data_IF_110773537137
#
_entry.id   IF_110773537137
#
_cell.length_a   1.000
_cell.length_b   1.000
_cell.length_c   1.000
_cell.angle_alpha   90.00
_cell.angle_beta   90.00
_cell.angle_gamma   90.00
#
_symmetry.space_group_name_H-M   'P 1'
#
loop_
_entity.id
_entity.type
_entity.pdbx_description
1 polymer ?
#
# COMPACT_ATOMS: atom_id res chain seq x y z
N UNK A 1 -45.55 -4.51 13.71
CA UNK A 1 -44.85 -4.60 12.08
C UNK A 1 -44.04 -3.46 11.83
N UNK A 2 -42.84 -4.35 11.46
CA UNK A 2 -41.85 -2.88 11.12
C UNK A 2 -42.53 -2.36 9.34
N UNK A 3 -42.80 -1.81 9.03
CA UNK A 3 -43.08 -1.15 8.02
C UNK A 3 -42.25 -0.96 6.79
N UNK A 4 -42.07 -2.14 6.15
CA UNK A 4 -41.15 -2.13 5.22
C UNK A 4 -41.83 -1.88 3.90
N UNK A 5 -41.15 -0.78 2.69
CA UNK A 5 -41.96 -0.41 1.56
C UNK A 5 -41.41 -1.31 0.82
N UNK A 6 -40.79 -2.81 1.06
CA UNK A 6 -40.00 -3.55 -0.14
C UNK A 6 -41.40 -5.09 -0.29
N UNK A 7 -40.62 -5.51 -1.22
CA UNK A 7 -41.69 -6.67 -1.58
C UNK A 7 -41.59 -7.90 -0.84
N UNK A 8 -42.62 -8.78 -0.88
CA UNK A 8 -42.59 -9.69 -0.26
C UNK A 8 -41.76 -11.21 -0.79
N UNK A 9 -40.42 -11.81 -0.44
CA UNK A 9 -39.76 -12.22 -0.79
C UNK A 9 -40.51 -13.76 -1.15
N UNK A 10 -40.38 -15.03 -1.75
CA UNK A 10 -40.63 -16.44 -1.43
C UNK A 10 -39.35 -17.14 -0.91
N UNK A 11 -39.91 -17.88 -0.44
CA UNK A 11 -38.47 -18.71 0.55
C UNK A 11 -37.26 -19.29 -0.55
N UNK A 12 -37.51 -18.89 -1.74
CA UNK A 12 -36.60 -19.66 -2.75
C UNK A 12 -35.43 -18.34 -3.56
N UNK A 13 -36.36 -16.83 -3.37
CA UNK A 13 -35.87 -15.81 -3.26
C UNK A 13 -35.01 -15.24 -2.20
N UNK A 14 -35.17 -15.79 -1.03
CA UNK A 14 -34.54 -15.76 0.11
C UNK A 14 -33.49 -16.41 0.54
N UNK A 15 -33.43 -17.41 -0.22
CA UNK A 15 -32.31 -18.59 -0.15
C UNK A 15 -31.16 -18.33 -1.60
N UNK A 16 -31.98 -17.61 -2.32
CA UNK A 16 -30.73 -17.22 -3.39
C UNK A 16 -29.99 -16.08 -2.96
N UNK A 17 -30.76 -15.46 -1.97
CA UNK A 17 -29.86 -13.85 -1.34
C UNK A 17 -28.84 -14.76 -0.39
N UNK A 18 -29.50 -15.07 0.70
CA UNK A 18 -28.65 -15.80 1.55
C UNK A 18 -27.35 -16.60 0.96
N UNK A 19 -27.86 -17.27 -0.12
CA UNK A 19 -26.12 -18.11 -1.00
C UNK A 19 -25.06 -16.67 -1.31
N UNK A 20 -25.80 -15.98 -1.58
CA UNK A 20 -24.93 -14.88 -2.18
C UNK A 20 -24.05 -14.35 -0.85
N UNK A 21 -25.09 -14.06 0.33
CA UNK A 21 -24.74 -13.55 1.53
C UNK A 21 -23.64 -14.24 2.19
N UNK A 22 -23.30 -15.67 2.19
CA UNK A 22 -22.90 -16.48 3.16
C UNK A 22 -21.56 -16.67 1.66
N UNK A 23 -21.34 -16.79 0.69
CA UNK A 23 -20.43 -16.70 -0.22
C UNK A 23 -19.32 -15.37 0.16
N UNK A 24 -19.96 -14.34 0.63
CA UNK A 24 -19.51 -12.90 0.91
C UNK A 24 -18.68 -12.69 1.84
N UNK A 25 -19.40 -13.63 3.26
CA UNK A 25 -18.78 -13.93 4.67
C UNK A 25 -17.85 -14.94 4.51
N UNK A 26 -17.38 -16.00 3.27
CA UNK A 26 -16.50 -16.78 3.25
C UNK A 26 -15.49 -16.09 2.58
N UNK A 27 -15.68 -15.53 1.38
CA UNK A 27 -14.83 -14.13 0.81
C UNK A 27 -13.65 -13.63 2.04
N UNK A 28 -14.66 -12.91 3.05
CA UNK A 28 -13.82 -11.85 4.01
C UNK A 28 -13.40 -12.59 4.88
N UNK A 29 -13.90 -14.04 5.18
CA UNK A 29 -12.86 -15.01 6.05
C UNK A 29 -11.73 -15.17 5.05
N UNK A 30 -11.41 -15.96 4.10
CA UNK A 30 -10.96 -16.04 3.18
C UNK A 30 -9.82 -14.35 2.95
N UNK A 31 -9.90 -13.54 2.99
CA UNK A 31 -8.77 -12.20 2.66
C UNK A 31 -8.39 -12.25 4.52
N UNK A 32 -8.61 -12.65 4.63
CA UNK A 32 -8.24 -12.75 6.49
C UNK A 32 -6.96 -13.39 6.39
N UNK A 33 -7.41 -14.87 6.48
CA UNK A 33 -6.55 -15.49 6.37
C UNK A 33 -5.33 -14.96 5.20
N UNK A 34 -5.49 -14.81 4.26
CA UNK A 34 -4.27 -14.66 3.86
C UNK A 34 -3.91 -13.58 3.56
N UNK A 35 -3.90 -12.50 4.12
CA UNK A 35 -3.61 -11.20 5.24
C UNK A 35 -2.80 -11.54 5.94
N UNK A 36 -3.01 -12.55 7.20
CA UNK A 36 -2.64 -12.92 7.50
C UNK A 36 -1.24 -13.80 7.65
N UNK A 37 -1.32 -14.75 6.40
CA UNK A 37 -0.57 -15.39 5.52
C UNK A 37 1.22 -14.55 5.19
N UNK A 38 0.21 -13.86 4.51
CA UNK A 38 1.21 -12.70 3.82
C UNK A 38 2.11 -11.57 4.31
N UNK A 39 1.19 -11.50 5.38
CA UNK A 39 2.17 -10.84 6.93
C UNK A 39 3.02 -11.43 7.36
N UNK A 40 2.99 -12.52 7.83
CA UNK A 40 4.47 -13.73 8.08
C UNK A 40 5.49 -14.19 7.06
N UNK A 41 4.63 -14.16 5.94
CA UNK A 41 5.98 -13.90 4.53
C UNK A 41 6.81 -13.35 4.48
N UNK A 42 5.96 -12.17 4.79
CA UNK A 42 7.08 -10.75 4.36
C UNK A 42 8.00 -10.06 5.91
N UNK A 43 7.04 -10.47 7.20
CA UNK A 43 7.99 -10.03 8.13
C UNK A 43 9.46 -11.21 8.23
N UNK A 44 9.23 -12.42 7.30
CA UNK A 44 10.72 -13.12 7.30
C UNK A 44 11.31 -12.72 6.07
N UNK A 45 11.08 -12.50 5.38
CA UNK A 45 11.79 -11.58 3.83
C UNK A 45 12.08 -10.49 3.78
N UNK A 46 11.25 -9.60 3.73
CA UNK A 46 11.38 -8.20 4.14
C UNK A 46 11.09 -7.45 5.36
N UNK A 47 11.79 -7.69 6.46
CA UNK A 47 11.20 -7.09 7.55
C UNK A 47 11.18 -5.22 7.88
N UNK A 48 12.50 -4.90 7.11
CA UNK A 48 12.71 -3.28 6.87
C UNK A 48 11.55 -3.01 6.70
N UNK A 49 11.65 -3.50 5.49
CA UNK A 49 10.21 -3.00 4.35
C UNK A 49 8.82 -2.95 5.28
N UNK A 50 8.16 -4.03 5.09
CA UNK A 50 7.23 -4.02 5.61
C UNK A 50 6.64 -3.46 7.29
N UNK A 51 7.75 -3.00 7.54
CA UNK A 51 7.82 -2.37 9.00
C UNK A 51 7.32 -0.97 8.20
N UNK A 52 7.58 -0.36 7.43
CA UNK A 52 7.73 0.89 6.52
C UNK A 52 6.41 0.71 6.04
N UNK A 53 6.12 -0.29 5.26
CA UNK A 53 4.75 -0.16 4.22
C UNK A 53 3.73 -0.73 5.08
N UNK A 54 4.09 -1.30 5.77
CA UNK A 54 2.82 -2.22 6.23
C UNK A 54 2.89 -3.46 4.91
N UNK A 55 1.85 -4.89 5.34
CA UNK A 55 2.00 -5.79 4.72
C UNK A 55 1.43 -5.61 3.29
N UNK A 56 0.29 -5.03 2.85
CA UNK A 56 -0.53 -5.06 1.98
C UNK A 56 0.24 -4.24 0.63
N UNK A 57 0.53 -3.04 1.14
CA UNK A 57 1.40 -1.91 0.90
C UNK A 57 3.37 -2.55 0.15
N UNK A 58 3.67 -3.34 1.17
CA UNK A 58 4.75 -4.41 0.47
C UNK A 58 4.33 -5.25 -0.27
N UNK A 59 3.58 -6.04 -0.09
CA UNK A 59 3.43 -7.38 -1.17
C UNK A 59 3.08 -6.10 -2.52
N UNK A 60 2.29 -5.29 -2.26
CA UNK A 60 1.75 -4.55 -3.48
C UNK A 60 3.08 -4.72 -4.73
N UNK A 61 3.48 -3.29 -4.26
CA UNK A 61 5.08 -3.04 -4.40
C UNK A 61 6.44 -4.31 -4.66
N UNK A 62 6.68 -4.94 -3.77
CA UNK A 62 7.01 -6.10 -4.24
C UNK A 62 6.53 -6.70 -5.62
N UNK A 63 5.19 -6.81 -5.83
CA UNK A 63 4.94 -7.96 -7.18
C UNK A 63 5.20 -7.05 -8.42
N UNK A 64 4.73 -5.48 -8.24
CA UNK A 64 4.18 -4.76 -9.23
C UNK A 64 5.90 -4.44 -9.88
N UNK A 65 7.25 -4.33 -8.78
CA UNK A 65 8.73 -4.65 -8.77
C UNK A 65 9.29 -5.81 -9.71
N UNK A 66 8.21 -6.90 -9.51
CA UNK A 66 8.60 -8.45 -9.83
C UNK A 66 9.59 -9.01 -9.20
N UNK A 67 9.54 -8.76 -7.98
CA UNK A 67 10.19 -9.15 -6.33
C UNK A 67 11.26 -8.58 -5.57
N UNK A 68 11.74 -9.27 -4.74
CA UNK A 68 12.83 -8.52 -3.96
C UNK A 68 14.01 -7.47 -4.26
N UNK A 69 14.55 -8.25 -5.22
CA UNK A 69 15.95 -8.10 -5.80
C UNK A 69 16.14 -7.10 -6.87
N UNK A 70 14.52 -7.13 -7.54
CA UNK A 70 14.38 -5.90 -8.11
C UNK A 70 13.96 -4.50 -8.02
N UNK A 71 13.00 -4.60 -6.63
CA UNK A 71 13.23 -3.66 -6.02
C UNK A 71 14.16 -2.76 -5.08
N UNK A 72 15.36 -3.98 -4.58
CA UNK A 72 15.94 -3.50 -3.80
C UNK A 72 17.16 -2.33 -5.01
N UNK A 73 17.27 -2.74 -6.37
CA UNK A 73 17.94 -2.09 -7.04
C UNK A 73 17.01 -0.94 -7.66
N UNK A 74 15.88 -0.44 -7.55
CA UNK A 74 15.41 0.41 -7.95
C UNK A 74 15.82 1.94 -7.32
N UNK A 75 16.03 2.63 -7.77
CA UNK A 75 15.68 4.39 -6.78
C UNK A 75 14.94 4.95 -6.98
N UNK A 76 14.62 5.66 -5.29
CA UNK A 76 13.52 6.29 -4.53
C UNK A 76 12.45 6.97 -5.45
N UNK A 77 12.85 7.64 -6.68
CA UNK A 77 12.05 7.91 -7.83
C UNK A 77 10.79 7.25 -8.49
N UNK A 78 11.48 5.84 -8.44
CA UNK A 78 10.97 4.63 -9.40
C UNK A 78 10.00 4.02 -8.21
N UNK A 79 11.09 4.03 -6.82
CA UNK A 79 9.50 3.02 -6.18
C UNK A 79 8.54 4.29 -5.82
N UNK A 80 8.56 5.46 -5.76
CA UNK A 80 7.73 6.81 -5.36
C UNK A 80 6.57 6.46 -6.63
N UNK A 81 6.75 6.42 -7.72
CA UNK A 81 5.29 6.32 -8.61
C UNK A 81 5.86 4.91 -9.38
N UNK A 82 5.88 3.59 -8.85
CA UNK A 82 5.34 2.36 -8.87
C UNK A 82 3.78 2.16 -9.13
N UNK A 83 3.16 1.64 -9.68
CA UNK A 83 1.75 1.66 -10.10
C UNK A 83 1.47 2.53 -10.98
N UNK A 84 2.52 3.62 -10.80
CA UNK A 84 1.61 5.08 -12.06
C UNK A 84 1.66 5.27 -13.13
N UNK A 85 3.01 3.94 -13.92
CA UNK A 85 3.52 3.83 -15.33
C UNK A 85 2.45 4.26 -16.29
N UNK A 86 1.43 3.96 -16.54
CA UNK A 86 0.63 4.69 -17.11
C UNK A 86 0.38 6.00 -17.34
N UNK A 87 0.47 6.73 -16.58
CA UNK A 87 0.54 8.18 -16.44
C UNK A 87 1.63 9.13 -15.82
N UNK A 88 2.90 8.11 -16.06
CA UNK A 88 4.07 8.63 -16.24
C UNK A 88 4.50 8.77 -17.67
N UNK A 89 4.04 7.56 -18.67
CA UNK A 89 4.28 6.94 -19.65
C UNK A 89 3.76 8.38 -20.81
N UNK A 90 2.21 8.74 -20.32
CA UNK A 90 1.69 9.76 -21.16
C UNK A 90 2.59 11.13 -20.79
N UNK A 91 2.83 11.36 -19.58
CA UNK A 91 3.62 12.54 -19.30
C UNK A 91 4.73 12.43 -19.98
N UNK A 92 6.07 11.57 -20.36
CA UNK A 92 7.09 11.28 -20.90
C UNK A 92 7.06 11.76 -22.07
N UNK A 93 5.75 11.12 -22.74
CA UNK A 93 5.00 11.35 -24.26
C UNK A 93 4.71 12.91 -24.44
N UNK A 94 5.00 13.78 -23.84
CA UNK A 94 4.48 15.09 -23.59
C UNK A 94 2.93 15.51 -22.93
N UNK A 95 1.93 14.42 -22.47
CA UNK A 95 0.81 14.55 -22.24
C UNK A 95 0.61 14.70 -21.10
N UNK A 96 -0.07 15.60 -20.18
CA UNK A 96 -0.07 15.74 -18.75
C UNK A 96 0.83 16.04 -18.54
N UNK A 97 0.17 15.86 -16.68
CA UNK A 97 1.04 16.32 -15.46
C UNK A 97 2.00 14.79 -15.27
N UNK A 98 2.99 15.10 -14.78
CA UNK A 98 3.71 14.14 -13.93
C UNK A 98 3.18 13.42 -13.02
N UNK A 99 2.69 12.05 -12.50
CA UNK A 99 2.74 11.62 -11.83
C UNK A 99 2.99 11.94 -10.05
N UNK A 100 2.62 12.39 -9.22
CA UNK A 100 3.67 12.24 -8.14
C UNK A 100 3.44 11.32 -6.73
N UNK A 101 2.88 10.34 -7.47
CA UNK A 101 2.78 8.86 -6.64
C UNK A 101 2.32 7.79 -7.53
N UNK A 102 2.59 6.62 -7.05
CA UNK A 102 1.93 5.48 -7.62
C UNK A 102 1.13 4.86 -6.15
N UNK A 103 1.50 2.95 -5.75
CA UNK A 103 0.81 2.43 -5.08
C UNK A 103 1.08 2.93 -3.63
N UNK A 104 2.58 3.71 -3.61
CA UNK A 104 2.72 4.46 -2.16
C UNK A 104 1.81 5.44 -1.74
N UNK A 105 0.54 6.12 -2.80
CA UNK A 105 -0.77 6.91 -1.55
C UNK A 105 -1.36 6.15 -0.83
N UNK A 106 -1.36 4.59 -0.94
CA UNK A 106 -2.38 4.18 0.23
C UNK A 106 -1.95 4.27 1.04
N UNK A 107 -0.74 4.97 1.57
CA UNK A 107 0.20 4.43 2.52
C UNK A 107 -0.55 5.78 4.01
N UNK A 108 -1.24 5.39 4.79
CA UNK A 108 -1.59 6.32 6.11
C UNK A 108 -0.97 7.76 5.74
N UNK A 109 0.39 7.63 5.98
CA UNK A 109 0.94 8.78 5.80
C UNK A 109 0.83 10.00 5.04
N UNK A 110 0.82 9.30 3.54
CA UNK A 110 0.58 10.17 2.16
C UNK A 110 -0.91 10.48 2.24
N UNK A 111 -1.63 9.64 2.24
CA UNK A 111 -3.12 9.56 2.42
C UNK A 111 -3.87 10.94 3.55
N UNK A 112 -3.43 10.26 5.11
CA UNK A 112 -3.64 11.47 5.33
C UNK A 112 -2.99 13.42 5.09
N UNK A 113 -1.88 13.38 4.57
CA UNK A 113 -1.39 14.61 4.44
C UNK A 113 -2.12 15.30 3.67
N UNK A 114 -2.13 16.79 3.84
CA UNK A 114 -2.60 18.23 3.02
C UNK A 114 -1.92 18.02 1.87
N UNK A 115 -2.48 18.29 0.61
CA UNK A 115 -2.58 17.98 -0.87
C UNK A 115 -1.45 18.74 -1.61
N UNK A 116 -0.95 19.74 -0.91
CA UNK A 116 0.17 20.42 -1.24
C UNK A 116 1.37 19.31 -0.63
N UNK A 117 1.43 18.95 0.33
CA UNK A 117 2.65 18.18 1.00
C UNK A 117 2.58 16.52 0.35
N UNK A 118 1.50 15.97 0.51
CA UNK A 118 1.40 14.74 -0.57
C UNK A 118 2.68 14.47 -1.22
N UNK A 119 2.85 15.24 -1.89
CA UNK A 119 4.64 14.78 -2.90
C UNK A 119 5.53 14.21 -2.21
N UNK A 120 5.52 15.74 -1.16
CA UNK A 120 6.76 15.83 -0.20
C UNK A 120 7.15 14.30 0.68
N UNK A 121 5.54 14.16 0.92
CA UNK A 121 5.08 12.78 2.28
C UNK A 121 5.77 11.75 1.07
N UNK A 122 5.31 11.47 0.35
CA UNK A 122 5.22 10.62 -0.80
C UNK A 122 7.04 9.88 -1.15
N UNK A 123 8.18 11.21 -1.43
CA UNK A 123 8.97 11.07 -1.68
C UNK A 123 9.59 10.55 -0.47
N UNK A 124 9.68 11.22 0.55
CA UNK A 124 10.30 10.98 2.19
C UNK A 124 9.96 9.18 2.72
N UNK A 125 8.31 8.83 2.17
CA UNK A 125 8.43 6.99 2.81
C UNK A 125 8.92 6.60 1.29
N UNK A 126 9.14 6.80 -0.04
CA UNK A 126 9.80 6.35 -1.12
C UNK A 126 11.27 6.49 -0.84
N UNK A 127 12.08 6.95 -0.46
CA UNK A 127 13.28 7.39 -0.04
C UNK A 127 13.29 6.13 1.10
N UNK A 128 12.62 5.50 2.51
CA UNK A 128 12.67 5.23 3.19
C UNK A 128 12.78 3.53 2.81
N UNK A 129 11.73 3.88 1.82
CA UNK A 129 11.35 2.32 1.61
C UNK A 129 12.58 1.93 0.92
N UNK A 130 13.20 2.47 -0.32
CA UNK A 130 14.42 2.10 -1.13
C UNK A 130 15.41 1.76 0.27
N UNK A 131 15.94 2.65 1.21
CA UNK A 131 17.02 2.17 1.76
C UNK A 131 16.38 0.69 2.82
N UNK A 132 15.00 0.22 3.38
CA UNK A 132 15.15 -0.55 3.57
C UNK A 132 14.64 -1.78 2.96
N UNK A 133 14.58 -1.90 1.19
CA UNK A 133 14.88 -2.70 0.20
C UNK A 133 16.39 -3.39 0.23
N UNK A 134 17.07 -2.37 0.33
CA UNK A 134 18.20 -2.75 0.39
C UNK A 134 18.89 -3.01 1.51
N UNK A 135 18.40 -2.74 2.34
CA UNK A 135 18.82 -3.53 4.06
C UNK A 135 18.33 -4.86 3.80
N UNK A 136 17.04 -4.65 3.68
CA UNK A 136 16.57 -6.56 3.65
C UNK A 136 17.29 -7.39 2.99
N UNK A 137 17.90 -6.89 1.46
CA UNK A 137 17.87 -7.80 0.55
C UNK A 137 19.43 -8.13 0.68
N UNK A 138 20.20 -7.20 0.51
CA UNK A 138 21.77 -7.22 1.38
C UNK A 138 22.33 -7.48 2.19
N UNK A 139 21.92 -6.77 3.84
CA UNK A 139 22.48 -6.80 4.99
C UNK A 139 22.13 -8.01 5.72
N UNK A 140 20.57 -7.71 5.42
CA UNK A 140 19.90 -8.81 6.28
C UNK A 140 19.91 -8.55 8.08
N UNK A 141 20.11 -7.24 8.13
CA UNK A 141 19.85 -6.19 9.55
C UNK A 141 18.55 -5.67 9.85
N UNK A 142 18.40 -6.00 10.66
CA UNK A 142 17.19 -5.36 11.35
C UNK A 142 17.19 -3.67 11.61
N UNK A 143 16.70 -2.96 10.90
CA UNK A 143 16.64 -1.19 10.99
C UNK A 143 15.18 -0.70 10.82
N UNK A 144 14.17 -1.31 11.51
CA UNK A 144 12.83 -0.83 10.84
C UNK A 144 12.23 0.17 12.20
N UNK A 145 12.63 0.05 13.35
CA UNK A 145 12.24 0.56 14.14
C UNK A 145 12.87 2.20 14.11
N UNK A 146 13.86 2.19 13.36
CA UNK A 146 14.74 3.53 13.42
C UNK A 146 14.16 4.48 12.16
N UNK A 147 14.09 3.12 10.78
CA UNK A 147 13.68 4.10 9.68
C UNK A 147 12.14 4.38 9.91
N UNK A 148 11.00 3.98 10.84
CA UNK A 148 9.94 4.74 11.51
C UNK A 148 10.42 6.14 12.12
N UNK A 149 11.17 6.15 13.16
CA UNK A 149 11.51 7.23 13.82
C UNK A 149 11.70 8.11 13.03
N UNK A 150 12.93 7.80 12.16
CA UNK A 150 13.51 8.89 11.34
C UNK A 150 12.10 9.41 10.10
N UNK A 151 11.07 8.45 9.85
CA UNK A 151 9.86 9.06 9.49
C UNK A 151 9.36 10.28 10.25
N UNK A 152 9.02 9.69 11.11
CA UNK A 152 8.09 10.51 12.00
C UNK A 152 9.01 12.00 12.39
N UNK A 153 10.33 11.96 12.78
CA UNK A 153 10.70 12.89 12.93
C UNK A 153 10.65 14.21 11.68
N UNK A 154 11.36 13.91 10.50
CA UNK A 154 10.52 14.26 9.19
C UNK A 154 9.65 15.01 8.84
N UNK A 155 8.63 13.95 9.09
CA UNK A 155 7.26 14.16 9.36
C UNK A 155 6.92 15.51 10.22
N UNK A 156 7.05 15.66 11.16
CA UNK A 156 6.96 16.95 11.87
C UNK A 156 7.38 18.05 11.51
N UNK A 157 8.63 17.84 10.67
CA UNK A 157 9.72 19.15 9.90
C UNK A 157 8.72 19.68 8.91
N UNK A 158 8.22 18.43 8.15
CA UNK A 158 7.50 18.86 6.77
C UNK A 158 5.65 19.77 7.13
N UNK A 159 5.07 19.35 8.15
CA UNK A 159 4.29 20.27 8.72
C UNK A 159 4.32 21.23 9.88
N UNK A 160 5.79 21.64 9.50
CA UNK A 160 5.56 22.82 9.74
C UNK A 160 5.83 23.87 9.26
N UNK A 161 6.20 23.49 7.91
CA UNK A 161 6.36 24.59 7.22
C UNK A 161 5.34 25.04 6.20
N UNK A 162 4.36 25.51 6.75
CA UNK A 162 3.21 25.83 6.53
C UNK A 162 3.31 27.20 5.46
#
# INVERSE_FOLDING_TARGET
KTNSMGIDFKDEDIKAVQTIASKILEMYDLREYLSEYLEKLLKEMAPNFTEIAGPIIASRLISKAGGMEKIAKMPSSTVQLLGAEKALFRFLHGEGKSPRFGIIFSHPLVMNAPEHLKGKVARLVASKLSMAAKMDFYSKEYRGDKYKQEIQAKMKEILKEK
#
